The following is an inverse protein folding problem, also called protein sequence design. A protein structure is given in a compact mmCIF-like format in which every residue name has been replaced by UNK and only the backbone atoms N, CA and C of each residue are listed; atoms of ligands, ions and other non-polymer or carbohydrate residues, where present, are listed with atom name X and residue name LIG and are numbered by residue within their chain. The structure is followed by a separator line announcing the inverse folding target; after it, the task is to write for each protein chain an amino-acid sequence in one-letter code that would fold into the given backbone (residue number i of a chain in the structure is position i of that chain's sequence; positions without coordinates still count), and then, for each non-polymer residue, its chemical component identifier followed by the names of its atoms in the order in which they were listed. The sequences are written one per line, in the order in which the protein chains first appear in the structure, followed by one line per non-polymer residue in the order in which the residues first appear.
data_IF_407928438495
#
_entry.id   IF_407928438495
#
_cell.length_a   1.000
_cell.length_b   1.000
_cell.length_c   1.000
_cell.angle_alpha   90.00
_cell.angle_beta   90.00
_cell.angle_gamma   90.00
#
_symmetry.space_group_name_H-M   'P 1'
#
loop_
_entity.id
_entity.type
_entity.pdbx_description
1 polymer ?
#
# COMPACT_ATOMS: atom_id res chain seq x y z
N UNK A 1 -18.11 -32.69 60.45
CA UNK A 1 -17.80 -30.65 60.13
C UNK A 1 -16.40 -30.30 59.66
N UNK A 2 -15.65 -30.84 60.23
CA UNK A 2 -13.92 -30.37 60.46
C UNK A 2 -13.10 -30.24 59.21
N UNK A 3 -13.59 -31.69 58.36
CA UNK A 3 -13.07 -31.85 56.79
C UNK A 3 -13.68 -30.89 55.72
N UNK A 4 -15.04 -30.12 56.10
CA UNK A 4 -16.00 -29.25 55.20
C UNK A 4 -15.38 -27.95 55.44
N UNK A 5 -14.99 -27.64 56.47
CA UNK A 5 -14.51 -26.47 57.45
C UNK A 5 -12.59 -26.34 56.62
N UNK A 6 -11.88 -27.28 56.90
CA UNK A 6 -10.64 -27.60 56.54
C UNK A 6 -10.15 -27.66 54.59
N UNK A 7 -11.67 -28.18 53.89
CA UNK A 7 -11.89 -27.67 52.55
C UNK A 7 -12.00 -26.36 52.49
N UNK A 8 -13.09 -25.64 52.73
CA UNK A 8 -13.31 -23.99 52.28
C UNK A 8 -12.28 -23.38 52.90
N UNK A 9 -11.28 -23.29 53.90
CA UNK A 9 -10.25 -22.56 54.38
C UNK A 9 -9.06 -22.80 53.07
N UNK A 10 -9.05 -23.75 52.78
CA UNK A 10 -7.72 -24.50 51.66
C UNK A 10 -8.81 -23.28 49.90
N UNK A 11 -9.37 -22.90 50.20
CA UNK A 11 -10.48 -22.64 48.98
C UNK A 11 -10.01 -21.34 48.97
N UNK A 12 -10.28 -20.75 50.05
CA UNK A 12 -10.21 -18.90 50.29
C UNK A 12 -8.79 -18.60 49.97
N UNK A 13 -7.53 -19.48 50.45
CA UNK A 13 -6.50 -19.48 50.57
C UNK A 13 -6.02 -19.31 49.38
N UNK A 14 -6.95 -20.19 48.36
CA UNK A 14 -6.03 -20.58 46.39
C UNK A 14 -6.85 -19.15 46.01
N UNK A 15 -8.01 -19.30 46.20
CA UNK A 15 -9.19 -18.07 45.58
C UNK A 15 -8.09 -16.36 46.11
N UNK A 16 -7.64 -16.28 47.25
CA UNK A 16 -7.25 -15.01 47.69
C UNK A 16 -5.60 -14.44 47.27
N UNK A 17 -5.08 -14.93 46.34
CA UNK A 17 -3.62 -14.59 45.29
C UNK A 17 -4.13 -13.29 44.73
N UNK A 18 -5.30 -13.04 44.28
CA UNK A 18 -5.25 -12.24 43.29
C UNK A 18 -5.46 -10.47 43.48
N UNK A 19 -4.68 -10.22 44.50
CA UNK A 19 -4.56 -9.19 44.85
C UNK A 19 -2.84 -8.86 45.16
N UNK A 20 -1.52 -8.21 44.03
CA UNK A 20 -0.80 -7.36 44.32
C UNK A 20 -0.32 -6.97 42.98
N UNK A 21 -0.64 -5.49 42.95
CA UNK A 21 -0.07 -4.53 42.12
C UNK A 21 1.29 -4.75 41.23
N UNK A 22 1.16 -4.21 39.85
CA UNK A 22 1.57 -3.17 39.13
C UNK A 22 1.43 -2.75 37.70
N UNK A 23 0.49 -1.70 37.46
CA UNK A 23 1.04 -1.21 36.18
C UNK A 23 2.06 -0.79 36.26
N UNK A 24 2.92 -0.88 34.81
CA UNK A 24 4.02 -0.51 34.45
C UNK A 24 2.96 0.78 33.47
N UNK A 25 4.07 1.79 33.22
CA UNK A 25 3.61 2.45 32.29
C UNK A 25 4.77 2.13 31.09
N UNK A 26 4.20 1.16 30.23
CA UNK A 26 4.56 0.93 28.91
C UNK A 26 4.52 2.22 27.68
N UNK A 27 5.01 3.44 28.34
CA UNK A 27 5.18 4.19 27.10
C UNK A 27 6.25 3.48 26.14
N UNK A 28 6.02 2.92 25.11
CA UNK A 28 6.48 2.25 24.06
C UNK A 28 5.76 2.57 22.46
N UNK A 29 6.13 4.05 22.63
CA UNK A 29 6.06 4.38 21.09
C UNK A 29 6.64 3.48 20.45
N UNK A 30 6.80 2.57 20.34
CA UNK A 30 7.51 1.83 18.53
C UNK A 30 6.29 2.07 17.74
N UNK A 31 7.12 3.49 16.85
CA UNK A 31 6.41 3.26 15.34
C UNK A 31 6.77 2.30 14.80
N UNK A 32 5.13 1.38 14.09
CA UNK A 32 5.36 0.34 13.92
C UNK A 32 5.53 0.83 12.19
N UNK A 33 6.85 -0.31 11.70
CA UNK A 33 7.53 0.52 10.15
C UNK A 33 6.58 0.43 9.20
N UNK A 34 4.94 0.52 9.38
CA UNK A 34 4.02 0.56 8.65
C UNK A 34 3.40 2.27 8.25
N UNK A 35 3.97 2.73 9.41
CA UNK A 35 3.35 4.16 8.78
C UNK A 35 4.60 4.71 7.69
N UNK A 36 5.71 4.19 7.25
CA UNK A 36 6.70 5.35 6.18
C UNK A 36 6.42 4.51 5.26
N UNK A 37 4.81 3.89 4.56
CA UNK A 37 4.60 3.65 3.26
C UNK A 37 3.60 4.86 3.32
N UNK A 38 3.07 5.47 3.83
CA UNK A 38 2.06 6.72 3.67
C UNK A 38 2.63 8.37 3.32
N UNK A 39 3.93 7.96 3.18
CA UNK A 39 4.41 9.68 2.82
C UNK A 39 4.47 9.81 1.29
N UNK A 40 4.87 8.96 0.78
CA UNK A 40 5.03 9.08 -0.77
C UNK A 40 4.33 8.72 -1.83
N UNK A 41 2.41 8.93 -1.22
CA UNK A 41 1.66 9.46 -2.10
C UNK A 41 0.91 10.55 -2.53
N UNK A 42 1.40 11.74 -1.69
CA UNK A 42 1.20 13.04 -1.50
C UNK A 42 2.36 14.21 -2.01
N UNK A 43 3.07 13.67 -2.84
CA UNK A 43 3.83 14.53 -4.01
C UNK A 43 2.82 15.22 -5.02
N UNK A 44 1.54 15.95 -4.52
CA UNK A 44 0.51 16.53 -5.59
C UNK A 44 0.17 17.67 -5.49
N UNK A 45 0.80 18.55 -5.04
CA UNK A 45 1.27 20.04 -5.12
C UNK A 45 2.64 20.22 -5.20
N UNK A 46 2.83 21.60 -6.29
CA UNK A 46 3.86 21.69 -6.86
C UNK A 46 4.05 21.18 -7.98
N UNK A 47 3.88 22.11 -9.72
CA UNK A 47 3.15 23.40 -9.71
C UNK A 47 2.08 23.68 -10.76
N UNK A 48 0.59 24.18 -10.44
CA UNK A 48 -0.10 24.84 -10.95
C UNK A 48 1.22 26.52 -11.51
N UNK A 49 1.33 26.50 -12.96
CA UNK A 49 1.71 27.29 -13.87
C UNK A 49 3.14 27.87 -13.61
N UNK A 50 3.68 27.52 -14.79
CA UNK A 50 5.03 27.63 -15.11
C UNK A 50 3.97 27.91 -16.75
N UNK A 51 3.84 29.22 -16.96
CA UNK A 51 3.80 29.75 -18.02
C UNK A 51 4.81 29.73 -18.52
N UNK A 52 5.41 28.39 -19.56
CA UNK A 52 6.18 28.28 -20.31
C UNK A 52 6.05 29.00 -21.64
N UNK A 53 6.10 30.05 -21.90
CA UNK A 53 6.73 30.76 -22.96
C UNK A 53 8.07 30.24 -23.41
N UNK A 54 7.44 28.85 -24.35
CA UNK A 54 8.59 27.88 -25.50
C UNK A 54 8.42 28.91 -26.26
N UNK A 55 9.20 30.02 -26.81
CA UNK A 55 9.12 30.62 -28.17
C UNK A 55 9.24 29.53 -28.63
N UNK A 56 9.16 29.29 -29.86
CA UNK A 56 8.69 28.68 -30.92
C UNK A 56 9.76 28.97 -31.66
N UNK A 57 10.70 28.07 -31.74
CA UNK A 57 11.77 28.40 -32.82
C UNK A 57 10.77 27.33 -33.85
N UNK A 58 10.12 28.48 -34.57
CA UNK A 58 9.39 27.45 -35.55
C UNK A 58 10.45 26.64 -37.11
N UNK A 59 10.61 25.46 -36.55
CA UNK A 59 10.79 24.24 -38.06
C UNK A 59 9.56 24.20 -38.03
N UNK A 60 9.31 24.61 -39.63
CA UNK A 60 7.99 24.37 -39.83
C UNK A 60 7.49 22.88 -40.41
N UNK A 61 7.29 22.19 -39.45
CA UNK A 61 6.58 20.86 -39.42
C UNK A 61 6.26 20.73 -38.32
N UNK A 62 4.65 20.95 -38.31
CA UNK A 62 3.61 20.83 -36.66
C UNK A 62 3.52 19.76 -35.99
N UNK A 63 4.40 20.35 -34.95
CA UNK A 63 4.19 19.43 -33.63
C UNK A 63 3.09 18.81 -33.16
N UNK A 64 2.44 18.02 -33.45
CA UNK A 64 1.36 17.35 -32.55
C UNK A 64 1.59 16.93 -30.75
N UNK A 65 1.41 17.41 -29.99
CA UNK A 65 1.98 17.10 -28.49
C UNK A 65 1.39 15.21 -28.45
N UNK A 66 2.53 14.22 -27.84
CA UNK A 66 1.50 12.64 -27.87
C UNK A 66 0.94 12.94 -26.26
N UNK A 67 -0.43 12.79 -26.28
CA UNK A 67 -1.69 12.80 -24.98
C UNK A 67 -1.16 12.05 -24.22
N UNK A 68 -0.18 11.12 -24.20
CA UNK A 68 0.48 10.10 -23.49
C UNK A 68 1.68 10.69 -22.27
N UNK A 69 1.86 12.04 -23.26
CA UNK A 69 3.59 12.19 -22.55
C UNK A 69 3.67 13.24 -20.48
N UNK A 70 2.15 13.17 -20.75
CA UNK A 70 1.90 13.58 -19.07
C UNK A 70 1.23 12.62 -18.40
N UNK A 71 0.93 11.95 -18.95
CA UNK A 71 -0.03 10.60 -18.22
C UNK A 71 0.90 9.18 -17.33
N UNK A 72 0.48 9.57 -15.75
CA UNK A 72 0.94 8.14 -15.39
C UNK A 72 -0.30 6.98 -15.06
N UNK A 73 0.26 5.89 -15.18
CA UNK A 73 -0.65 5.00 -14.99
C UNK A 73 -0.30 4.24 -14.16
N UNK A 74 -1.47 3.72 -13.05
CA UNK A 74 -0.73 2.77 -11.77
C UNK A 74 -0.55 1.90 -12.38
N UNK A 75 -0.16 0.31 -11.28
CA UNK A 75 0.18 -0.34 -11.53
C UNK A 75 -0.85 -1.76 -12.48
N UNK A 76 -0.02 -2.04 -13.41
CA UNK A 76 -0.56 -3.14 -14.30
C UNK A 76 -1.19 -2.19 -15.50
N UNK A 77 -1.66 -1.11 -15.67
CA UNK A 77 -2.00 0.07 -16.79
C UNK A 77 -1.37 0.40 -17.38
N UNK A 78 -1.35 1.15 -18.84
CA UNK A 78 -0.43 1.45 -19.73
C UNK A 78 -1.40 2.56 -20.52
N UNK A 79 -0.68 4.08 -20.61
CA UNK A 79 -1.85 5.06 -21.53
C UNK A 79 -1.42 4.10 -22.85
N UNK A 80 -3.05 4.20 -23.59
CA UNK A 80 -2.89 4.04 -25.11
C UNK A 80 -4.15 5.11 -25.37
N UNK A 81 -3.71 6.02 -26.50
CA UNK A 81 -4.65 7.00 -27.31
C UNK A 81 -5.79 6.30 -27.65
N UNK A 82 -6.95 6.98 -27.49
CA UNK A 82 -8.27 6.58 -27.59
C UNK A 82 -8.83 6.91 -28.88
N UNK A 83 -10.01 6.45 -29.65
CA UNK A 83 -10.53 7.56 -30.62
C UNK A 83 -10.52 8.97 -30.70
N UNK A 84 -11.29 9.80 -29.42
CA UNK A 84 -11.15 10.98 -29.52
C UNK A 84 -9.42 11.96 -29.54
N UNK A 85 -8.03 11.01 -29.73
CA UNK A 85 -6.83 11.60 -29.54
C UNK A 85 -6.29 11.63 -28.42
N UNK A 86 -7.06 11.09 -26.86
CA UNK A 86 -7.17 11.74 -25.46
C UNK A 86 -6.00 10.16 -24.89
N UNK A 87 -5.59 10.70 -24.48
CA UNK A 87 -4.52 9.69 -23.20
C UNK A 87 -5.09 8.46 -22.34
N UNK A 88 -5.79 7.77 -22.84
CA UNK A 88 -6.10 6.57 -21.37
C UNK A 88 -5.76 5.27 -20.70
N UNK A 89 -5.56 5.35 -19.77
CA UNK A 89 -4.89 4.14 -18.87
C UNK A 89 -6.19 3.18 -19.38
N UNK A 90 -5.37 2.07 -19.49
CA UNK A 90 -5.89 0.69 -19.89
C UNK A 90 -5.21 -0.55 -19.20
N UNK A 91 -5.95 -1.63 -19.27
CA UNK A 91 -5.05 -2.71 -18.76
C UNK A 91 -3.80 -2.99 -19.51
N UNK A 92 -2.68 -3.55 -19.18
CA UNK A 92 -1.63 -4.08 -19.90
C UNK A 92 -2.37 -5.12 -20.86
N UNK A 93 -1.94 -5.13 -22.18
CA UNK A 93 -2.72 -6.47 -22.72
C UNK A 93 -1.83 -7.59 -22.70
N UNK A 94 -0.64 -7.80 -22.75
CA UNK A 94 0.09 -8.89 -22.29
C UNK A 94 1.34 -8.28 -21.16
N UNK A 95 1.27 -9.47 -20.67
CA UNK A 95 2.53 -9.14 -19.12
C UNK A 95 4.02 -9.80 -20.06
N UNK A 96 5.29 -8.91 -20.02
CA UNK A 96 6.24 -9.99 -20.19
C UNK A 96 6.42 -11.11 -19.26
N UNK A 97 6.97 -12.25 -19.80
CA UNK A 97 7.14 -13.57 -19.31
C UNK A 97 8.04 -13.79 -17.97
N UNK A 98 7.54 -13.83 -17.09
CA UNK A 98 8.58 -14.11 -15.79
C UNK A 98 9.47 -15.36 -16.09
N UNK A 99 10.28 -15.71 -15.69
CA UNK A 99 10.95 -17.53 -15.53
C UNK A 99 11.58 -17.70 -14.06
N UNK A 100 11.88 -16.40 -12.83
CA UNK A 100 11.98 -16.97 -12.11
C UNK A 100 10.54 -17.30 -10.53
N UNK A 101 10.81 -18.58 -10.50
CA UNK A 101 9.59 -19.07 -9.86
C UNK A 101 9.28 -18.12 -8.66
N UNK A 102 10.59 -17.94 -7.74
CA UNK A 102 10.15 -16.92 -6.79
C UNK A 102 9.32 -15.32 -7.20
N UNK A 103 9.36 -14.78 -8.00
CA UNK A 103 8.37 -14.00 -7.97
C UNK A 103 6.63 -14.18 -8.68
N UNK A 104 6.80 -15.35 -8.67
CA UNK A 104 5.43 -15.72 -8.54
C UNK A 104 4.40 -15.18 -7.49
N UNK A 105 3.43 -15.03 -7.61
CA UNK A 105 2.40 -14.39 -6.75
C UNK A 105 1.02 -15.38 -6.52
N UNK A 106 0.57 -15.63 -5.52
CA UNK A 106 -0.33 -15.96 -5.11
C UNK A 106 -1.84 -14.89 -5.07
N UNK A 107 -2.91 -15.10 -5.58
CA UNK A 107 -3.93 -14.52 -5.67
C UNK A 107 -5.07 -14.52 -4.21
N UNK A 108 -5.84 -14.18 -4.04
CA UNK A 108 -6.91 -14.06 -3.07
C UNK A 108 -8.09 -15.36 -3.14
N UNK A 109 -8.00 -16.13 -4.80
CA UNK A 109 -8.78 -16.64 -4.72
C UNK A 109 -7.81 -18.14 -4.90
N UNK A 110 -6.81 -18.57 -4.67
CA UNK A 110 -5.71 -19.08 -4.32
C UNK A 110 -5.20 -19.97 -4.94
N UNK A 111 -5.05 -19.20 -6.51
CA UNK A 111 -4.21 -19.01 -7.45
C UNK A 111 -3.00 -18.42 -7.79
N UNK A 112 -2.08 -19.63 -8.52
CA UNK A 112 -1.01 -19.26 -8.44
C UNK A 112 -0.36 -18.49 -9.75
N UNK A 113 -0.31 -17.01 -9.82
CA UNK A 113 0.12 -16.71 -11.35
C UNK A 113 1.79 -16.61 -11.38
N UNK A 114 1.98 -15.92 -12.21
CA UNK A 114 3.47 -15.82 -12.87
C UNK A 114 3.73 -14.31 -12.47
N UNK A 115 3.18 -13.63 -12.03
CA UNK A 115 3.63 -12.42 -12.01
C UNK A 115 2.25 -11.36 -11.24
N UNK A 116 2.72 -10.74 -10.80
CA UNK A 116 1.46 -9.34 -10.24
C UNK A 116 1.62 -8.10 -11.33
N UNK A 117 0.11 -8.22 -11.11
CA UNK A 117 -0.57 -6.82 -12.08
C UNK A 117 -0.95 -5.62 -10.90
#
# INVERSE_FOLDING_TARGET
MTRLLFGLLFCVALLGSSVLAKELPQDNTEKDQLDLIEEDDNLNEVDEESNENVASNEIAGGYTPDPCLKVRCGAGRICEVNDKGEGQCVCIPECPQETDDRRRVCSNHNETLDQRL
#
